data_IF_079090744130
#
_entry.id   IF_079090744130
#
_cell.length_a   1.000
_cell.length_b   1.000
_cell.length_c   1.000
_cell.angle_alpha   90.00
_cell.angle_beta   90.00
_cell.angle_gamma   90.00
#
_symmetry.space_group_name_H-M   'P 1'
#
loop_
_entity.id
_entity.type
_entity.pdbx_description
1 polymer ?
#
# COMPACT_ATOMS: atom_id res chain seq x y z
N UNK A 1 -27.07 -12.17 0.54
CA UNK A 1 -25.68 -12.10 1.02
C UNK A 1 -25.88 -12.68 2.25
N UNK A 2 -25.24 -14.10 2.81
CA UNK A 2 -25.73 -14.53 4.02
C UNK A 2 -24.79 -14.43 5.05
N UNK A 3 -23.36 -13.40 4.90
CA UNK A 3 -22.92 -13.22 5.99
C UNK A 3 -22.13 -11.81 5.16
N UNK A 4 -21.75 -11.08 6.03
CA UNK A 4 -20.97 -9.38 5.42
C UNK A 4 -20.24 -8.75 6.79
N UNK A 5 -18.51 -8.58 6.10
CA UNK A 5 -17.90 -8.46 6.95
C UNK A 5 -17.40 -7.32 6.23
N UNK A 6 -17.49 -6.08 7.43
CA UNK A 6 -16.51 -4.71 6.29
C UNK A 6 -15.13 -4.37 7.03
N UNK A 7 -14.20 -3.49 6.38
CA UNK A 7 -13.35 -3.50 6.89
C UNK A 7 -12.83 -2.60 5.96
N UNK A 8 -11.40 -2.12 6.29
CA UNK A 8 -10.60 -0.59 6.36
C UNK A 8 -11.25 0.51 7.22
N UNK A 9 -10.79 2.20 7.27
CA UNK A 9 -11.34 3.20 8.42
C UNK A 9 -12.51 3.14 8.31
N UNK A 10 -13.08 2.74 7.85
CA UNK A 10 -14.67 3.46 7.47
C UNK A 10 -15.26 2.08 8.56
N UNK A 11 -14.77 1.02 8.27
CA UNK A 11 -15.99 0.02 8.82
C UNK A 11 -16.64 -0.39 10.32
N UNK A 12 -15.87 0.88 10.89
CA UNK A 12 -16.68 0.89 12.54
C UNK A 12 -18.46 1.62 12.03
N UNK A 13 -18.19 2.45 10.62
CA UNK A 13 -19.95 2.51 10.24
C UNK A 13 -20.72 1.95 9.56
N UNK A 14 -20.38 0.76 9.28
CA UNK A 14 -20.81 -0.14 8.33
C UNK A 14 -22.11 -1.19 9.39
N UNK A 15 -22.61 -0.54 10.27
CA UNK A 15 -24.04 -0.96 11.14
C UNK A 15 -24.45 -2.10 10.64
N UNK A 16 -24.58 -2.32 8.95
CA UNK A 16 -24.97 -3.27 7.78
C UNK A 16 -24.14 -4.51 7.95
N UNK A 17 -23.17 -4.69 8.25
CA UNK A 17 -22.09 -5.71 8.48
C UNK A 17 -22.28 -6.70 9.84
N UNK A 18 -22.62 -8.26 9.56
CA UNK A 18 -22.21 -8.88 10.35
C UNK A 18 -21.13 -8.75 11.08
N UNK A 19 -19.75 -8.91 10.62
CA UNK A 19 -18.81 -8.24 11.39
C UNK A 19 -17.68 -6.71 10.95
N UNK A 20 -17.15 -7.04 11.48
CA UNK A 20 -16.21 -5.43 11.43
C UNK A 20 -14.96 -6.37 11.54
N UNK A 21 -14.12 -5.98 10.76
CA UNK A 21 -12.58 -6.38 11.16
C UNK A 21 -11.62 -5.39 10.21
N UNK A 22 -10.64 -5.19 10.94
CA UNK A 22 -9.60 -4.57 10.54
C UNK A 22 -8.55 -4.61 9.80
N UNK A 23 -8.42 -3.67 8.41
CA UNK A 23 -7.82 -3.91 7.04
C UNK A 23 -6.38 -4.65 7.71
N UNK A 24 -5.71 -4.54 8.25
CA UNK A 24 -4.17 -5.28 8.57
C UNK A 24 -4.62 -6.75 8.29
N UNK A 25 -5.29 -7.76 9.00
CA UNK A 25 -6.00 -8.69 9.17
C UNK A 25 -6.80 -9.18 7.66
N UNK A 26 -7.23 -8.25 6.94
CA UNK A 26 -8.16 -8.55 5.76
C UNK A 26 -6.77 -8.61 4.90
N UNK A 27 -6.15 -7.98 4.80
CA UNK A 27 -5.07 -7.78 3.79
C UNK A 27 -4.25 -8.76 4.11
N UNK A 28 -3.74 -9.22 5.01
CA UNK A 28 -2.76 -10.56 5.59
C UNK A 28 -3.78 -11.46 5.01
N UNK A 29 -4.95 -11.95 4.85
CA UNK A 29 -5.55 -13.32 4.62
C UNK A 29 -5.74 -12.73 2.86
N UNK A 30 -6.05 -11.70 2.65
CA UNK A 30 -5.85 -11.34 0.85
C UNK A 30 -4.71 -11.91 0.45
N UNK A 31 -3.46 -11.25 0.86
CA UNK A 31 -2.55 -11.58 0.44
C UNK A 31 -2.00 -12.69 0.16
N UNK A 32 -1.81 -13.58 1.53
CA UNK A 32 -1.67 -14.93 1.97
C UNK A 32 -2.82 -16.08 1.11
N UNK A 33 -3.41 -15.45 0.61
CA UNK A 33 -4.63 -16.71 -0.18
C UNK A 33 -4.13 -16.43 -1.43
N UNK A 34 -3.52 -15.57 -2.37
CA UNK A 34 -2.95 -15.27 -3.31
C UNK A 34 -1.65 -15.99 -3.46
N UNK A 35 -1.11 -15.32 -2.36
CA UNK A 35 0.78 -15.60 -2.37
C UNK A 35 0.59 -16.17 -1.08
N UNK A 36 0.53 -17.78 -1.21
CA UNK A 36 0.96 -18.17 0.24
C UNK A 36 2.21 -18.53 0.73
N UNK A 37 3.66 -18.39 -0.14
CA UNK A 37 4.82 -17.82 0.63
C UNK A 37 5.07 -16.55 0.93
N UNK A 38 3.81 -15.58 1.19
CA UNK A 38 4.28 -14.00 1.54
C UNK A 38 4.46 -13.91 3.19
N UNK A 39 5.26 -13.29 3.67
CA UNK A 39 6.13 -13.18 5.09
C UNK A 39 5.47 -11.71 5.46
N UNK A 40 6.15 -10.53 4.16
CA UNK A 40 5.40 -9.16 4.51
C UNK A 40 5.02 -9.14 3.62
N UNK A 41 3.73 -7.83 4.08
CA UNK A 41 2.77 -7.18 3.04
C UNK A 41 3.20 -5.52 3.39
N UNK A 42 3.30 -4.91 2.06
CA UNK A 42 3.34 -3.87 2.12
C UNK A 42 2.03 -2.98 1.59
N UNK A 43 1.31 -2.40 2.12
CA UNK A 43 0.12 -1.91 1.51
C UNK A 43 0.27 0.05 1.75
N UNK A 44 0.09 0.24 0.70
CA UNK A 44 0.21 1.69 0.34
C UNK A 44 -1.13 2.41 -0.17
N UNK A 45 -1.68 2.67 1.01
CA UNK A 45 -3.27 3.51 0.49
C UNK A 45 -3.18 4.71 0.05
N UNK A 46 -4.34 5.69 0.02
CA UNK A 46 -4.50 7.00 -0.33
C UNK A 46 -4.43 7.82 0.96
N UNK A 47 -4.37 7.20 2.40
CA UNK A 47 -4.12 8.25 3.70
C UNK A 47 -3.06 7.68 4.60
N UNK A 48 -2.78 5.99 4.75
CA UNK A 48 -1.77 5.56 5.34
C UNK A 48 -0.87 4.77 4.62
N UNK A 49 0.05 4.03 5.00
CA UNK A 49 0.61 2.91 4.30
C UNK A 49 1.41 2.17 5.65
N UNK A 50 1.40 0.84 5.69
CA UNK A 50 1.34 0.13 6.42
C UNK A 50 2.47 -1.31 6.14
N UNK A 51 3.23 -1.56 7.10
CA UNK A 51 4.06 -2.94 6.68
C UNK A 51 3.60 -3.90 7.60
N UNK A 52 3.14 -4.98 7.21
CA UNK A 52 2.79 -6.07 8.20
C UNK A 52 3.26 -7.12 8.02
N UNK A 53 3.24 -8.07 9.05
CA UNK A 53 4.21 -9.52 9.43
C UNK A 53 3.32 -10.33 9.61
N UNK A 54 3.40 -11.79 8.53
CA UNK A 54 2.83 -12.57 8.82
C UNK A 54 3.73 -14.17 8.97
N UNK A 55 2.87 -15.22 9.68
CA UNK A 55 3.48 -16.39 9.40
C UNK A 55 3.02 -17.39 8.49
N UNK A 56 3.95 -18.58 8.48
CA UNK A 56 3.40 -19.69 7.59
C UNK A 56 1.73 -19.82 7.43
N UNK A 57 1.26 -19.78 8.12
CA UNK A 57 -0.12 -19.57 8.97
C UNK A 57 -1.02 -18.27 7.91
N UNK A 58 -0.57 -16.86 7.51
CA UNK A 58 -1.23 -16.18 7.18
C UNK A 58 -1.88 -15.31 8.41
N UNK A 59 -1.39 -15.82 9.28
CA UNK A 59 -1.88 -15.23 10.83
C UNK A 59 -0.88 -13.94 11.43
N UNK A 60 -1.30 -12.62 11.02
CA UNK A 60 -0.58 -11.27 11.75
C UNK A 60 0.63 -11.51 12.87
N UNK A 61 1.77 -11.44 12.56
CA UNK A 61 2.54 -11.40 13.98
C UNK A 61 2.64 -10.40 14.84
N UNK A 62 3.09 -9.00 13.66
CA UNK A 62 3.04 -7.61 13.88
C UNK A 62 2.95 -6.92 12.91
N UNK A 63 2.81 -5.48 13.39
CA UNK A 63 2.26 -4.72 12.04
C UNK A 63 2.91 -3.25 12.30
N UNK A 64 3.39 -2.34 11.37
CA UNK A 64 3.94 -0.53 11.71
C UNK A 64 3.26 -0.51 10.98
N UNK A 65 2.43 1.11 10.96
CA UNK A 65 1.78 1.95 9.88
C UNK A 65 2.45 3.52 10.32
N UNK A 66 1.86 3.87 9.23
CA UNK A 66 1.51 5.63 9.23
C UNK A 66 0.44 6.31 8.61
N UNK A 67 -0.27 6.43 9.60
CA UNK A 67 -1.56 7.31 9.44
C UNK A 67 -1.77 8.92 9.80
N UNK A 68 -0.82 9.44 10.20
CA UNK A 68 -0.44 10.63 10.42
C UNK A 68 -0.48 11.79 9.72
N UNK A 69 0.48 11.30 8.72
CA UNK A 69 1.30 12.22 7.73
C UNK A 69 0.83 11.12 6.50
N UNK A 70 0.60 12.20 5.64
CA UNK A 70 0.47 12.43 3.93
C UNK A 70 2.14 11.78 3.22
N UNK A 71 2.61 11.93 3.74
CA UNK A 71 4.42 11.37 3.50
C UNK A 71 3.74 9.92 3.65
N UNK A 72 4.67 9.42 2.33
CA UNK A 72 4.41 7.92 1.88
C UNK A 72 3.30 6.96 1.86
N UNK A 73 2.22 8.07 1.02
CA UNK A 73 1.22 7.57 0.60
C UNK A 73 -0.15 8.14 -0.64
N UNK A 74 -0.54 8.37 -0.95
CA UNK A 74 -1.15 8.28 -2.17
C UNK A 74 -1.55 9.84 -2.82
N UNK A 75 -2.23 10.65 -1.20
CA UNK A 75 -2.17 11.94 -0.87
C UNK A 75 -0.79 12.57 -0.67
N UNK A 76 -0.09 12.27 -0.96
CA UNK A 76 1.40 12.74 -1.56
C UNK A 76 1.75 13.17 -2.70
N UNK A 77 1.29 11.77 -3.36
CA UNK A 77 1.13 11.90 -4.40
C UNK A 77 0.53 12.74 -5.60
N UNK A 78 -0.66 12.81 -4.96
CA UNK A 78 -1.73 13.27 -5.34
C UNK A 78 -1.52 15.23 -5.42
N UNK A 79 -1.27 15.36 -4.11
CA UNK A 79 -0.77 16.86 -3.76
C UNK A 79 0.94 16.94 -5.09
N UNK A 80 1.90 16.29 -5.50
CA UNK A 80 3.05 16.50 -6.43
C UNK A 80 2.78 16.04 -7.63
N UNK A 81 1.69 15.16 -8.03
CA UNK A 81 0.90 15.33 -9.38
C UNK A 81 0.40 16.89 -9.58
N UNK A 82 -0.16 17.32 -9.00
CA UNK A 82 -0.49 18.67 -9.09
C UNK A 82 0.29 19.56 -9.13
N UNK A 83 1.13 19.50 -8.62
CA UNK A 83 2.49 20.58 -8.62
C UNK A 83 3.14 20.35 -9.45
N UNK A 84 3.41 19.19 -10.01
CA UNK A 84 4.29 18.98 -11.35
C UNK A 84 3.27 19.11 -12.43
N UNK A 85 1.61 19.42 -12.51
CA UNK A 85 1.14 19.62 -13.50
C UNK A 85 0.29 18.82 -14.57
N UNK A 86 0.80 17.40 -13.92
CA UNK A 86 0.46 15.76 -14.57
C UNK A 86 -0.75 15.38 -13.68
N UNK A 87 -1.26 14.53 -14.55
CA UNK A 87 -2.21 13.38 -13.71
C UNK A 87 -1.54 12.16 -13.17
N UNK A 88 -2.07 12.09 -11.89
CA UNK A 88 -1.59 11.08 -10.76
C UNK A 88 -1.62 10.27 -11.73
N UNK A 89 -2.74 8.98 -12.87
CA UNK A 89 -2.83 7.99 -13.18
C UNK A 89 -1.49 7.75 -14.33
N UNK A 90 -1.25 9.13 -14.83
CA UNK A 90 0.41 9.17 -15.63
C UNK A 90 1.40 9.19 -15.26
N UNK A 91 1.42 9.66 -13.86
CA UNK A 91 2.95 10.12 -12.89
C UNK A 91 3.94 8.71 -13.13
N UNK A 92 3.63 7.54 -12.48
CA UNK A 92 4.01 6.20 -13.09
C UNK A 92 5.59 6.31 -13.92
N UNK A 93 4.42 6.24 -15.73
CA UNK A 93 5.13 6.15 -16.81
C UNK A 93 6.14 7.27 -17.01
N UNK A 94 5.16 8.28 -16.62
CA UNK A 94 6.25 10.19 -16.71
C UNK A 94 7.41 9.59 -16.08
N UNK A 95 7.31 9.71 -14.94
CA UNK A 95 8.59 8.91 -14.02
C UNK A 95 9.83 7.85 -14.49
N UNK A 96 9.60 7.30 -15.10
CA UNK A 96 10.27 6.47 -15.83
C UNK A 96 10.83 6.42 -16.56
N UNK A 97 10.97 7.75 -17.35
CA UNK A 97 11.75 8.44 -18.23
C UNK A 97 13.19 9.31 -17.96
N UNK A 98 13.31 9.66 -16.40
CA UNK A 98 14.06 10.05 -16.38
C UNK A 98 15.33 9.88 -16.80
N UNK A 99 16.33 10.66 -16.54
CA UNK A 99 17.66 10.40 -16.61
C UNK A 99 18.97 10.84 -15.78
N UNK A 100 18.20 11.48 -14.88
CA UNK A 100 18.89 11.65 -13.22
C UNK A 100 18.31 11.86 -12.18
N UNK A 101 19.03 11.22 -11.25
CA UNK A 101 18.60 10.53 -10.02
C UNK A 101 18.60 12.32 -9.06
N UNK A 102 17.16 12.95 -9.09
CA UNK A 102 17.11 13.93 -7.95
C UNK A 102 16.76 13.46 -6.73
N UNK A 103 17.30 13.77 -6.10
CA UNK A 103 16.91 13.75 -4.20
C UNK A 103 15.99 14.66 -3.72
N UNK A 104 14.55 14.35 -3.19
CA UNK A 104 13.83 15.49 -2.69
C UNK A 104 14.57 15.41 -1.40
N UNK A 105 14.59 16.62 -0.73
CA UNK A 105 15.68 16.69 0.46
C UNK A 105 14.31 17.07 1.56
N UNK A 106 13.09 17.25 1.41
CA UNK A 106 11.67 17.18 2.20
C UNK A 106 10.71 16.34 2.13
N UNK A 107 10.48 15.67 3.51
CA UNK A 107 9.57 14.47 3.66
C UNK A 107 8.01 15.55 3.57
N UNK A 108 7.93 16.17 4.56
CA UNK A 108 6.40 17.03 4.42
C UNK A 108 6.18 17.55 3.41
N UNK A 109 4.65 17.24 2.74
CA UNK A 109 4.13 17.35 2.17
C UNK A 109 3.94 18.82 1.44
N UNK A 110 3.94 19.87 2.07
CA UNK A 110 3.82 21.06 2.44
C UNK A 110 4.79 21.55 1.67
N UNK A 111 6.50 21.11 2.57
CA UNK A 111 7.73 21.65 2.08
C UNK A 111 8.20 20.93 0.51
N UNK A 112 8.01 19.92 0.44
CA UNK A 112 8.41 18.79 -0.77
C UNK A 112 7.18 19.75 -1.76
N UNK A 113 6.12 20.11 -1.90
CA UNK A 113 5.27 20.70 -2.73
C UNK A 113 6.54 21.89 -3.64
N UNK A 114 6.83 22.87 -2.51
CA UNK A 114 7.48 24.06 -3.22
C UNK A 114 8.66 23.74 -3.18
N UNK A 115 9.35 22.46 -2.74
CA UNK A 115 10.84 21.98 -3.24
C UNK A 115 10.45 21.90 -4.61
N UNK A 116 9.56 21.26 -5.15
CA UNK A 116 8.75 20.57 -6.00
C UNK A 116 8.86 22.00 -7.33
N UNK A 117 8.23 22.99 -6.97
CA UNK A 117 8.09 24.20 -7.66
C UNK A 117 9.20 25.08 -7.58
N UNK A 118 10.14 24.91 -6.59
CA UNK A 118 12.09 25.75 -7.02
C UNK A 118 12.61 24.51 -7.69
N UNK A 119 12.29 23.53 -7.79
CA UNK A 119 12.99 22.41 -8.93
C UNK A 119 13.05 22.70 -10.78
N UNK A 120 11.52 23.15 -10.32
CA UNK A 120 10.78 23.19 -12.02
C UNK A 120 11.45 24.92 -12.39
N UNK A 121 11.11 25.81 -11.54
CA UNK A 121 11.54 27.13 -11.85
C UNK A 121 13.17 26.91 -11.73
N UNK A 122 14.13 26.11 -11.14
CA UNK A 122 15.14 26.20 -11.83
C UNK A 122 15.52 24.90 -13.26
N UNK A 123 14.29 24.94 -13.86
CA UNK A 123 14.86 24.44 -14.91
C UNK A 123 15.08 22.43 -14.98
N UNK A 124 14.66 22.02 -14.19
CA UNK A 124 14.58 20.39 -13.85
C UNK A 124 13.45 19.89 -14.53
N UNK A 125 14.20 18.68 -15.10
CA UNK A 125 13.38 17.81 -15.84
C UNK A 125 12.00 17.45 -14.93
N UNK A 126 10.92 17.19 -15.50
CA UNK A 126 9.93 17.10 -14.56
C UNK A 126 9.36 15.60 -14.40
N UNK A 127 10.28 15.24 -15.57
CA UNK A 127 10.15 13.30 -15.19
C UNK A 127 11.13 12.93 -13.86
N UNK A 128 12.51 13.35 -14.12
CA UNK A 128 13.57 13.41 -13.09
C UNK A 128 13.11 13.88 -11.39
N UNK A 129 12.07 14.61 -11.61
CA UNK A 129 11.30 15.25 -10.24
C UNK A 129 10.73 13.96 -9.82
N UNK A 130 9.97 13.88 -10.78
CA UNK A 130 8.76 12.78 -10.47
C UNK A 130 9.12 11.54 -10.32
N UNK A 131 10.38 11.17 -10.33
CA UNK A 131 11.28 9.92 -10.07
C UNK A 131 11.98 10.35 -8.36
N UNK A 132 12.24 11.45 -8.72
CA UNK A 132 12.66 11.99 -6.72
C UNK A 132 11.85 11.07 -5.67
N UNK A 133 10.34 12.10 -6.51
CA UNK A 133 9.23 11.67 -5.43
C UNK A 133 8.86 10.29 -4.73
N UNK A 134 8.75 9.75 -6.38
CA UNK A 134 8.97 8.16 -5.94
C UNK A 134 9.84 7.43 -4.98
N UNK A 135 10.49 7.71 -5.10
CA UNK A 135 11.93 7.54 -4.39
C UNK A 135 11.64 7.64 -3.03
N UNK A 136 11.28 9.08 -2.92
CA UNK A 136 11.11 9.86 -1.31
C UNK A 136 9.79 9.00 -0.72
N UNK A 137 8.62 8.63 -1.31
CA UNK A 137 7.55 7.89 -1.00
C UNK A 137 8.26 6.46 -0.72
N UNK A 138 9.04 5.80 -1.53
CA UNK A 138 9.58 4.56 -1.18
C UNK A 138 10.32 4.04 -0.18
N UNK A 139 11.22 5.29 0.59
CA UNK A 139 12.09 5.31 1.28
C UNK A 139 11.10 5.33 3.01
N UNK A 140 10.47 6.18 2.30
CA UNK A 140 9.31 6.33 3.99
C UNK A 140 8.55 4.73 4.19
N UNK A 141 8.17 4.45 3.42
CA UNK A 141 7.48 3.12 3.13
C UNK A 141 8.18 1.74 3.60
N UNK A 142 9.45 1.70 3.76
CA UNK A 142 10.11 0.59 3.49
C UNK A 142 11.15 0.92 5.27
N UNK A 143 11.19 2.51 5.34
CA UNK A 143 11.45 2.51 6.74
C UNK A 143 10.53 2.32 7.86
N UNK A 144 9.24 2.04 7.21
CA UNK A 144 8.32 1.26 8.54
C UNK A 144 8.41 -0.18 8.18
N UNK A 145 8.86 -0.60 7.27
CA UNK A 145 9.19 -2.24 6.71
C UNK A 145 10.25 -2.83 7.97
N UNK A 146 11.32 -1.85 7.65
CA UNK A 146 12.62 -2.29 8.52
C UNK A 146 12.49 -2.53 10.07
N UNK A 147 11.10 -1.59 10.56
CA UNK A 147 11.29 -1.92 11.77
C UNK A 147 10.67 -3.05 12.12
N UNK A 148 9.89 -3.80 10.88
CA UNK A 148 9.03 -5.21 11.65
C UNK A 148 10.61 -6.41 11.13
N UNK A 149 12.10 -6.29 11.11
CA UNK A 149 12.56 -7.10 10.40
C UNK A 149 12.06 -7.70 9.11
N UNK A 150 11.98 -7.27 8.12
CA UNK A 150 11.61 -7.73 6.77
C UNK A 150 11.75 -9.22 6.94
N UNK A 151 11.09 -10.50 6.26
CA UNK A 151 11.13 -11.32 6.19
C UNK A 151 11.08 -11.70 4.39
N UNK A 152 11.60 -12.55 4.27
CA UNK A 152 11.76 -13.06 2.62
C UNK A 152 10.41 -13.26 2.09
N UNK A 153 10.32 -12.84 0.91
CA UNK A 153 8.44 -12.98 0.03
C UNK A 153 7.86 -11.57 0.68
N UNK A 154 7.88 -10.46 -0.18
CA UNK A 154 7.23 -9.49 0.34
C UNK A 154 6.04 -9.38 -0.71
N UNK A 155 4.86 -8.79 -0.67
CA UNK A 155 3.54 -8.50 -1.20
C UNK A 155 3.44 -7.57 -1.20
N UNK A 156 3.26 -6.77 -2.47
CA UNK A 156 2.43 -5.33 -2.37
C UNK A 156 0.98 -5.12 -2.54
N UNK A 157 0.31 -4.14 -1.86
CA UNK A 157 -0.80 -4.26 -1.47
C UNK A 157 -1.44 -2.87 -1.74
N UNK A 158 -2.72 -2.63 -1.76
CA UNK A 158 -3.06 -0.83 -1.85
C UNK A 158 -3.33 -0.26 -3.56
N UNK A 159 -4.04 1.49 -3.56
CA UNK A 159 -4.12 1.49 -4.69
C UNK A 159 -2.92 2.22 -5.07
N UNK A 160 -2.38 2.45 -4.41
CA UNK A 160 -0.87 3.35 -4.92
C UNK A 160 -0.26 2.14 -6.04
N UNK A 161 0.30 0.73 -5.74
CA UNK A 161 0.41 -0.45 -6.01
C UNK A 161 0.55 -0.13 -7.94
N UNK A 162 -0.73 0.42 -8.31
CA UNK A 162 -1.34 0.99 -9.27
C UNK A 162 0.23 1.28 -10.76
N UNK A 163 1.01 2.33 -9.80
CA UNK A 163 1.79 3.57 -10.29
C UNK A 163 3.24 2.27 -10.46
N UNK A 164 3.22 2.49 -11.50
CA UNK A 164 4.04 1.38 -12.10
C UNK A 164 5.80 2.17 -11.47
N UNK A 165 5.77 2.93 -11.71
CA UNK A 165 7.24 4.46 -11.36
C UNK A 165 6.96 3.73 -9.35
N UNK A 166 6.13 3.26 -8.47
CA UNK A 166 6.14 3.27 -7.03
C UNK A 166 7.06 1.92 -7.04
N UNK A 167 6.45 0.76 -7.68
CA UNK A 167 6.84 -0.68 -7.87
C UNK A 167 7.92 -0.56 -8.61
N UNK A 168 8.64 0.28 -9.49
CA UNK A 168 9.54 0.21 -10.12
C UNK A 168 11.10 0.53 -8.97
N UNK A 169 10.63 1.92 -8.33
CA UNK A 169 11.48 2.70 -7.04
C UNK A 169 11.37 1.13 -5.95
N UNK A 170 10.42 0.70 -5.21
CA UNK A 170 10.32 -0.54 -4.77
C UNK A 170 11.19 -1.55 -5.07
N UNK A 171 11.09 -2.18 -5.89
CA UNK A 171 11.73 -3.46 -6.68
C UNK A 171 13.68 -3.09 -6.99
N UNK A 172 13.62 -1.90 -6.77
CA UNK A 172 15.37 -1.25 -7.33
C UNK A 172 15.62 -1.03 -5.49
N UNK A 173 14.94 -0.49 -4.83
CA UNK A 173 15.47 -0.38 -3.38
C UNK A 173 15.73 -1.52 -2.82
N UNK A 174 14.72 -2.60 -2.82
CA UNK A 174 14.84 -3.74 -2.23
C UNK A 174 15.73 -5.04 -2.67
N UNK A 175 16.17 -5.31 -4.13
CA UNK A 175 16.73 -5.98 -4.70
C UNK A 175 16.25 -7.29 -4.65
N UNK A 176 14.98 -7.22 -4.42
CA UNK A 176 14.48 -9.06 -4.12
C UNK A 176 13.06 -9.30 -5.56
N UNK A 177 12.48 -10.31 -5.46
CA UNK A 177 11.14 -10.23 -6.03
C UNK A 177 9.92 -9.87 -5.37
N UNK A 178 9.34 -8.85 -5.46
CA UNK A 178 8.04 -8.54 -4.80
C UNK A 178 7.03 -9.19 -5.76
N UNK A 179 5.96 -9.77 -5.01
CA UNK A 179 4.57 -10.55 -5.71
C UNK A 179 3.62 -8.98 -5.29
N UNK A 180 3.12 -9.07 -6.50
CA UNK A 180 2.10 -8.25 -6.91
C UNK A 180 0.43 -8.77 -7.36
N UNK A 181 -0.64 -8.77 -6.67
CA UNK A 181 -1.61 -9.19 -7.25
C UNK A 181 -2.14 -8.55 -8.19
N UNK A 182 -2.92 -8.67 -9.64
CA UNK A 182 -3.76 -8.44 -10.25
C UNK A 182 -3.81 -7.53 -10.24
N UNK A 183 -5.07 -6.99 -8.81
CA UNK A 183 -5.37 -6.26 -8.32
C UNK A 183 -5.05 -6.01 -6.84
N UNK A 184 -4.33 -5.18 -6.85
CA UNK A 184 -3.42 -4.88 -5.66
C UNK A 184 -4.78 -3.72 -4.57
N UNK A 185 -5.08 -3.17 -5.07
CA UNK A 185 -6.27 -2.13 -4.18
C UNK A 185 -7.69 -3.25 -3.63
N UNK A 186 -7.82 -3.86 -4.15
CA UNK A 186 -9.22 -4.93 -3.75
C UNK A 186 -8.70 -5.56 -2.88
N UNK A 187 -7.30 -6.13 -2.43
CA UNK A 187 -6.86 -7.43 -1.31
C UNK A 187 -7.55 -7.04 0.04
N UNK A 188 -8.20 -6.00 0.25
CA UNK A 188 -8.72 -6.03 1.59
C UNK A 188 -10.16 -6.51 1.96
N UNK A 189 -10.43 -6.46 0.68
CA UNK A 189 -11.73 -6.78 0.80
C UNK A 189 -12.14 -8.14 -0.06
N UNK A 190 -11.25 -8.39 -0.39
CA UNK A 190 -10.89 -10.24 -0.99
C UNK A 190 -10.71 -10.68 0.81
N UNK A 191 -10.00 -10.46 1.49
CA UNK A 191 -9.71 -10.96 2.91
C UNK A 191 -10.92 -10.90 3.45
N UNK A 192 -11.70 -9.71 3.76
CA UNK A 192 -13.03 -9.52 4.33
C UNK A 192 -13.93 -10.74 4.08
N UNK A 193 -14.20 -10.90 1.93
CA UNK A 193 -14.88 -11.82 1.37
C UNK A 193 -14.58 -13.17 2.49
N UNK A 194 -13.08 -13.52 2.47
CA UNK A 194 -12.64 -14.81 2.88
C UNK A 194 -12.70 -15.44 4.25
N UNK A 195 -13.26 -14.16 4.84
CA UNK A 195 -13.30 -14.50 6.18
C UNK A 195 -15.10 -14.53 6.81
N UNK A 196 -15.83 -13.71 5.55
CA UNK A 196 -17.24 -14.03 5.59
C UNK A 196 -17.32 -15.11 5.38
N UNK A 197 -17.15 -15.91 4.43
CA UNK A 197 -16.91 -17.56 3.48
C UNK A 197 -16.59 -18.41 4.69
N UNK A 198 -15.64 -18.22 5.51
CA UNK A 198 -15.04 -18.41 7.03
C UNK A 198 -16.21 -18.93 8.17
N UNK A 199 -16.33 -17.60 8.10
CA UNK A 199 -18.23 -17.70 9.31
C UNK A 199 -19.08 -18.63 8.32
N UNK A 200 -19.40 -18.15 7.62
CA UNK A 200 -20.52 -18.96 7.40
C UNK A 200 -20.04 -20.65 7.34
N UNK A 201 -19.35 -21.09 6.76
CA UNK A 201 -18.92 -22.33 7.07
C UNK A 201 -18.87 -22.88 7.87
N UNK A 202 -18.55 -22.06 9.09
CA UNK A 202 -18.38 -22.61 10.56
C UNK A 202 -19.68 -22.36 11.17
N UNK A 203 -20.74 -21.94 10.71
CA UNK A 203 -22.13 -21.69 11.29
C UNK A 203 -22.98 -23.30 10.93
N UNK A 204 -22.16 -23.27 9.53
CA UNK A 204 -23.46 -24.39 8.96
C UNK A 204 -23.08 -25.96 9.34
N UNK A 205 -21.51 -26.09 9.81
CA UNK A 205 -20.99 -27.36 10.80
C UNK A 205 -21.72 -27.16 11.54
N UNK A 206 -21.97 -26.67 13.15
CA UNK A 206 -22.23 -26.20 13.76
C UNK A 206 -23.86 -27.10 13.62
N UNK A 207 -24.78 -26.24 13.24
CA UNK A 207 -25.96 -26.65 12.74
C UNK A 207 -26.22 -27.70 12.28
N UNK A 208 -25.05 -28.81 11.99
CA UNK A 208 -25.22 -30.12 11.14
C UNK A 208 -25.01 -31.14 12.40
N UNK A 209 -24.22 -30.56 13.68
CA UNK A 209 -24.20 -31.11 14.80
C UNK A 209 -24.85 -31.11 16.03
N UNK A 210 -26.08 -29.81 15.64
CA UNK A 210 -26.97 -30.43 16.57
C UNK A 210 -28.35 -30.93 15.83
#
# INVERSE_FOLDING_TARGET
LSYIVATGYGRVNAEYASKQVSEIACHALGAFKIFPTTRTIIDIGGQDSKAIQINEHGEVIDFNMNDKCAAGTGRFLEVMANALEIDIETMGPFSLKSQKNIEISSMCTVFAESEVVSLIAEGAAREDIANGLHNAVVNRVLGLAHKLKIRETITLTGGVINNIGIVHAIKNKLGLSVNIPDEPQIIGALGAALMAKRAVRKREKIEKEV
#
